data_IF_110821722938
#
_entry.id   IF_110821722938
#
_cell.length_a   1.000
_cell.length_b   1.000
_cell.length_c   1.000
_cell.angle_alpha   90.00
_cell.angle_beta   90.00
_cell.angle_gamma   90.00
#
_symmetry.space_group_name_H-M   'P 1'
#
loop_
_entity.id
_entity.type
_entity.pdbx_description
1 polymer ?
#
# COMPACT_ATOMS: atom_id res chain seq x y z
N UNK A 1 -12.97 32.18 77.52
CA UNK A 1 -13.45 30.93 77.90
C UNK A 1 -12.62 30.00 76.97
N UNK A 2 -12.22 28.95 77.45
CA UNK A 2 -11.27 28.29 77.05
C UNK A 2 -12.07 27.21 76.09
N UNK A 3 -11.42 26.29 76.23
CA UNK A 3 -11.84 24.31 75.83
C UNK A 3 -11.91 23.99 74.30
N UNK A 4 -11.52 22.98 73.62
CA UNK A 4 -10.51 22.45 73.63
C UNK A 4 -10.33 20.70 72.53
N UNK A 5 -9.79 20.96 72.37
CA UNK A 5 -9.39 19.52 71.29
C UNK A 5 -9.10 18.19 72.07
N UNK A 6 -9.51 17.22 71.73
CA UNK A 6 -8.72 16.56 70.71
C UNK A 6 -9.10 15.20 70.12
N UNK A 7 -8.67 14.50 69.20
CA UNK A 7 -8.46 13.51 68.86
C UNK A 7 -9.10 12.23 68.41
N UNK A 8 -8.43 11.68 67.36
CA UNK A 8 -8.66 10.27 66.94
C UNK A 8 -9.89 9.78 66.00
N UNK A 9 -9.61 9.01 64.99
CA UNK A 9 -9.33 7.65 64.82
C UNK A 9 -8.77 7.27 63.36
N UNK A 10 -7.73 6.26 63.36
CA UNK A 10 -6.64 5.79 62.40
C UNK A 10 -7.34 4.63 61.68
N UNK A 11 -7.47 4.53 60.23
CA UNK A 11 -7.33 3.31 59.42
C UNK A 11 -6.43 3.07 58.54
N UNK A 12 -5.60 2.42 58.95
CA UNK A 12 -4.09 2.20 58.08
C UNK A 12 -5.02 1.14 56.77
N UNK A 13 -5.00 1.08 55.47
CA UNK A 13 -4.62 -0.29 54.83
C UNK A 13 -3.44 0.09 53.90
N UNK A 14 -2.32 -0.58 54.86
CA UNK A 14 -1.45 -1.53 53.93
C UNK A 14 -1.68 -2.67 52.81
N UNK A 15 -1.34 -2.33 51.73
CA UNK A 15 -1.34 -3.69 50.39
C UNK A 15 -0.13 -3.51 50.20
N UNK A 16 0.27 -4.79 50.30
CA UNK A 16 1.98 -4.77 49.70
C UNK A 16 1.32 -6.22 49.20
N UNK A 17 1.09 -6.32 47.98
CA UNK A 17 1.22 -7.75 47.31
C UNK A 17 2.75 -7.86 46.40
N UNK A 18 3.49 -8.48 46.99
CA UNK A 18 4.73 -9.17 46.23
C UNK A 18 4.30 -10.61 46.27
N UNK A 19 4.84 -10.73 44.46
CA UNK A 19 4.87 -12.00 43.80
C UNK A 19 5.42 -11.78 42.70
N UNK A 20 7.13 -11.96 43.05
CA UNK A 20 8.20 -12.52 42.21
C UNK A 20 8.09 -14.24 42.28
N UNK A 21 7.67 -15.36 41.45
CA UNK A 21 9.01 -15.88 41.26
C UNK A 21 9.88 -16.04 39.56
N UNK A 22 11.21 -15.37 40.22
CA UNK A 22 11.67 -15.96 38.95
C UNK A 22 12.06 -17.37 38.56
N UNK A 23 11.94 -17.69 37.59
CA UNK A 23 13.13 -18.67 36.55
C UNK A 23 13.31 -19.15 35.33
N UNK A 24 14.46 -18.22 34.97
CA UNK A 24 15.72 -18.61 34.15
C UNK A 24 14.86 -19.53 32.77
N UNK A 25 15.42 -18.66 31.58
CA UNK A 25 16.21 -19.68 30.71
C UNK A 25 15.59 -20.41 29.39
N UNK A 26 15.82 -20.18 28.32
CA UNK A 26 16.86 -20.55 27.32
C UNK A 26 16.61 -19.75 25.84
N UNK A 27 17.97 -19.70 25.95
CA UNK A 27 18.39 -19.27 23.98
C UNK A 27 17.90 -19.96 23.47
N UNK A 28 17.73 -19.79 21.86
CA UNK A 28 17.96 -20.33 20.66
C UNK A 28 18.06 -19.41 20.05
N UNK A 29 18.83 -18.88 19.40
CA UNK A 29 18.65 -18.38 18.07
C UNK A 29 18.98 -18.83 16.41
N UNK A 30 18.34 -18.92 15.77
CA UNK A 30 18.60 -19.98 14.43
C UNK A 30 19.19 -18.21 13.68
N UNK A 31 20.73 -18.52 13.55
CA UNK A 31 21.65 -18.36 12.26
C UNK A 31 21.91 -19.19 11.27
N UNK A 32 21.61 -18.48 10.37
CA UNK A 32 21.87 -18.86 8.80
C UNK A 32 20.89 -19.90 7.83
N UNK A 33 20.34 -19.68 6.39
CA UNK A 33 21.18 -20.26 5.82
C UNK A 33 20.89 -19.46 4.43
N UNK A 34 21.20 -18.50 3.64
CA UNK A 34 21.20 -18.29 2.37
C UNK A 34 21.74 -19.18 1.22
N UNK A 35 20.94 -19.82 0.70
CA UNK A 35 21.73 -20.81 -0.35
C UNK A 35 21.19 -20.62 -1.40
N UNK A 36 22.25 -19.44 -2.59
CA UNK A 36 21.93 -19.78 -3.97
C UNK A 36 22.42 -20.89 -4.69
N UNK A 37 21.70 -21.17 -5.14
CA UNK A 37 21.78 -22.44 -6.41
C UNK A 37 22.11 -22.28 -7.77
N UNK A 38 23.03 -21.69 -7.75
CA UNK A 38 23.47 -21.77 -9.76
C UNK A 38 24.11 -22.91 -9.92
N UNK A 39 23.25 -23.70 -10.56
CA UNK A 39 23.67 -25.07 -11.12
C UNK A 39 23.91 -24.67 -13.11
N UNK A 40 25.38 -23.97 -12.95
CA UNK A 40 25.79 -24.15 -14.33
C UNK A 40 25.99 -26.25 -14.78
N UNK A 41 25.17 -26.34 -15.56
CA UNK A 41 25.79 -27.76 -16.41
C UNK A 41 26.13 -27.53 -18.13
N UNK A 42 27.59 -27.65 -18.09
CA UNK A 42 28.43 -27.90 -19.42
C UNK A 42 28.32 -29.36 -19.12
N UNK A 43 28.06 -30.48 -20.29
CA UNK A 43 28.89 -31.22 -20.09
C UNK A 43 29.64 -31.10 -21.39
N UNK A 44 31.36 -31.65 -21.76
CA UNK A 44 32.13 -31.71 -23.17
C UNK A 44 31.51 -33.32 -23.53
N UNK A 45 31.79 -33.62 -24.80
CA UNK A 45 32.37 -34.51 -25.40
C UNK A 45 32.23 -34.99 -26.60
N UNK A 46 33.27 -35.51 -27.45
CA UNK A 46 33.87 -36.44 -28.45
C UNK A 46 33.71 -35.68 -29.92
N UNK A 47 34.62 -35.61 -30.14
CA UNK A 47 35.03 -36.02 -31.83
C UNK A 47 35.14 -37.30 -32.25
N UNK A 48 34.66 -37.53 -33.93
CA UNK A 48 36.09 -38.49 -34.12
C UNK A 48 36.76 -37.64 -35.82
N UNK A 49 37.77 -38.26 -35.67
CA UNK A 49 38.32 -37.63 -36.89
C UNK A 49 38.33 -39.16 -37.85
N UNK A 50 38.50 -38.61 -39.34
CA UNK A 50 38.98 -39.03 -40.21
C UNK A 50 39.18 -38.66 -41.72
N UNK A 51 40.44 -38.19 -42.23
CA UNK A 51 40.76 -37.96 -43.72
C UNK A 51 40.50 -39.12 -44.18
N UNK A 52 40.49 -39.52 -45.67
CA UNK A 52 41.58 -39.18 -46.35
C UNK A 52 41.59 -38.36 -47.44
N UNK A 53 43.28 -38.19 -47.68
CA UNK A 53 44.29 -37.53 -49.09
C UNK A 53 43.06 -38.04 -50.56
N UNK A 54 43.68 -36.81 -51.15
CA UNK A 54 44.27 -36.84 -52.59
C UNK A 54 44.34 -35.74 -53.51
N UNK A 55 45.07 -34.99 -53.52
CA UNK A 55 45.14 -34.03 -54.55
C UNK A 55 45.15 -34.40 -56.18
N UNK A 56 45.01 -34.29 -57.04
CA UNK A 56 45.70 -33.28 -57.97
C UNK A 56 45.07 -32.28 -58.86
N UNK A 57 46.27 -31.27 -58.76
CA UNK A 57 46.41 -31.14 -60.37
C UNK A 57 45.73 -29.29 -60.98
N UNK A 58 46.40 -28.69 -61.32
CA UNK A 58 45.79 -27.01 -62.10
C UNK A 58 45.60 -27.04 -62.90
N UNK A 59 44.55 -26.60 -63.12
CA UNK A 59 44.10 -25.78 -64.56
C UNK A 59 44.05 -24.69 -64.57
N UNK A 60 44.20 -23.38 -65.25
CA UNK A 60 44.38 -22.40 -65.35
C UNK A 60 42.78 -21.76 -66.11
N UNK A 61 42.22 -20.23 -65.56
CA UNK A 61 41.40 -19.91 -66.48
C UNK A 61 39.82 -19.74 -65.99
N UNK A 62 39.14 -18.55 -65.70
CA UNK A 62 38.81 -17.23 -65.60
C UNK A 62 38.66 -16.91 -64.61
N UNK A 63 38.59 -15.00 -64.32
CA UNK A 63 38.05 -14.59 -63.52
C UNK A 63 36.51 -14.59 -63.34
N UNK A 64 35.41 -15.14 -62.80
CA UNK A 64 34.42 -15.03 -62.74
C UNK A 64 34.14 -14.13 -61.52
N UNK A 65 33.62 -12.66 -61.69
CA UNK A 65 33.76 -11.76 -60.86
C UNK A 65 32.43 -12.25 -60.21
N UNK A 66 32.78 -12.39 -58.70
CA UNK A 66 31.59 -12.11 -57.75
C UNK A 66 30.72 -10.93 -57.76
N UNK A 67 29.64 -11.47 -58.09
CA UNK A 67 28.56 -10.20 -57.80
C UNK A 67 28.91 -9.77 -56.26
N UNK A 68 28.54 -8.54 -55.63
CA UNK A 68 28.61 -8.41 -54.02
C UNK A 68 27.32 -8.92 -53.45
N UNK A 69 26.97 -9.41 -52.37
CA UNK A 69 25.50 -9.76 -52.17
C UNK A 69 25.07 -8.53 -51.67
N UNK A 70 23.54 -8.25 -52.46
CA UNK A 70 23.14 -6.88 -52.36
C UNK A 70 22.93 -6.75 -50.78
N UNK A 71 23.60 -5.60 -50.53
CA UNK A 71 22.85 -5.07 -49.17
C UNK A 71 22.03 -4.13 -48.63
N UNK A 72 20.82 -5.27 -49.20
CA UNK A 72 19.54 -4.22 -49.38
C UNK A 72 18.33 -4.88 -48.51
N UNK A 73 18.76 -5.61 -47.11
CA UNK A 73 18.29 -6.09 -46.32
C UNK A 73 17.99 -5.74 -45.27
N UNK A 74 19.11 -4.94 -44.33
CA UNK A 74 18.95 -4.40 -43.52
C UNK A 74 18.09 -2.88 -43.38
N UNK A 75 17.13 -2.64 -44.70
CA UNK A 75 16.31 -1.90 -44.48
C UNK A 75 15.19 -1.84 -44.09
N UNK A 76 14.99 -2.74 -45.22
CA UNK A 76 13.69 -3.50 -44.77
C UNK A 76 12.79 -4.04 -42.93
N UNK A 77 14.32 -4.85 -42.93
CA UNK A 77 13.96 -5.45 -41.17
C UNK A 77 13.98 -4.21 -39.90
N UNK A 78 14.38 -3.08 -40.44
CA UNK A 78 14.34 -1.96 -40.19
C UNK A 78 13.00 -1.25 -39.60
N UNK A 79 12.48 -0.91 -41.35
CA UNK A 79 11.00 -0.63 -41.48
C UNK A 79 9.82 -1.41 -40.72
N UNK A 80 9.98 -2.74 -40.58
CA UNK A 80 8.70 -3.53 -39.88
C UNK A 80 9.48 -3.51 -38.49
N UNK A 81 10.22 -3.39 -37.83
CA UNK A 81 10.73 -3.17 -36.41
C UNK A 81 9.87 -1.88 -36.29
N UNK A 82 9.80 -0.45 -36.83
CA UNK A 82 9.35 0.42 -36.40
C UNK A 82 7.93 0.32 -36.66
N UNK A 83 7.70 -0.22 -37.52
CA UNK A 83 5.83 -0.13 -37.98
C UNK A 83 5.56 -1.33 -36.56
N UNK A 84 6.01 -2.18 -36.31
CA UNK A 84 5.59 -3.28 -35.10
C UNK A 84 5.83 -2.28 -33.78
N UNK A 85 6.91 -1.98 -33.44
CA UNK A 85 7.01 -1.03 -32.65
C UNK A 85 6.64 0.12 -31.86
N UNK A 86 6.01 0.89 -33.23
CA UNK A 86 5.15 1.96 -33.44
C UNK A 86 3.60 1.24 -33.05
N UNK A 87 2.74 0.32 -33.62
CA UNK A 87 1.88 -0.29 -33.25
C UNK A 87 1.62 -0.96 -31.93
N UNK A 88 2.71 -1.64 -31.54
CA UNK A 88 2.76 -1.54 -29.78
C UNK A 88 2.89 -0.49 -29.40
N UNK A 89 3.55 0.06 -29.53
CA UNK A 89 3.58 1.94 -28.48
C UNK A 89 2.25 2.37 -28.55
N UNK A 90 1.61 2.48 -30.14
CA UNK A 90 -0.01 3.18 -29.81
C UNK A 90 -0.88 2.43 -29.57
N UNK A 91 -0.33 0.80 -29.59
CA UNK A 91 -1.33 0.11 -28.42
C UNK A 91 -1.36 0.19 -27.38
N UNK A 92 -0.39 0.05 -26.67
CA UNK A 92 0.30 0.60 -24.80
C UNK A 92 -0.48 1.74 -24.68
N UNK A 93 -0.60 2.99 -25.74
CA UNK A 93 -0.78 4.34 -25.06
C UNK A 93 -2.22 4.43 -25.41
N UNK A 94 -2.76 3.80 -26.07
CA UNK A 94 -4.48 3.71 -26.27
C UNK A 94 -4.87 3.01 -24.83
N UNK A 95 -4.84 1.73 -24.70
CA UNK A 95 -4.92 0.44 -23.64
C UNK A 95 -4.42 0.85 -22.28
N UNK A 96 -3.07 1.45 -22.66
CA UNK A 96 -2.67 1.95 -21.21
C UNK A 96 -3.10 3.09 -20.66
N UNK A 97 -3.73 4.27 -21.16
CA UNK A 97 -4.20 5.38 -20.90
C UNK A 97 -5.84 5.22 -20.17
N UNK A 98 -6.21 3.49 -20.40
CA UNK A 98 -7.23 3.14 -19.59
C UNK A 98 -7.15 2.59 -18.34
N UNK A 99 -5.82 2.03 -18.07
CA UNK A 99 -5.64 1.63 -16.99
C UNK A 99 -4.21 2.57 -15.53
N UNK A 100 -4.09 3.23 -16.77
CA UNK A 100 -2.63 4.34 -15.95
C UNK A 100 -3.07 5.75 -15.36
N UNK A 101 -4.07 6.35 -16.23
CA UNK A 101 -4.23 7.82 -15.80
C UNK A 101 -5.23 8.26 -15.62
N UNK A 102 -6.56 7.55 -15.62
CA UNK A 102 -7.76 8.59 -15.48
C UNK A 102 -8.66 7.69 -14.33
N UNK A 103 -8.04 7.39 -13.10
CA UNK A 103 -8.99 7.00 -12.28
C UNK A 103 -10.21 7.83 -12.09
N UNK A 104 -11.51 7.22 -11.31
CA UNK A 104 -12.69 8.08 -10.96
C UNK A 104 -11.94 9.72 -11.07
N UNK A 105 -12.85 10.60 -11.40
CA UNK A 105 -12.41 11.39 -11.17
C UNK A 105 -13.02 12.17 -9.93
N UNK A 106 -11.82 12.38 -8.97
CA UNK A 106 -12.22 12.37 -7.34
C UNK A 106 -13.14 13.46 -7.29
N UNK A 107 -13.90 12.97 -6.26
CA UNK A 107 -14.80 13.65 -6.05
C UNK A 107 -15.08 15.57 -6.03
N UNK A 108 -15.47 16.54 -6.52
CA UNK A 108 -15.32 17.67 -6.75
C UNK A 108 -15.73 18.68 -5.02
N UNK A 109 -15.20 17.79 -4.11
CA UNK A 109 -15.24 18.58 -2.73
C UNK A 109 -14.38 19.64 -2.84
N UNK A 110 -14.93 20.38 -2.03
CA UNK A 110 -13.40 21.55 -1.73
C UNK A 110 -13.28 21.77 0.45
N UNK A 111 -12.27 22.12 0.33
CA UNK A 111 -12.18 22.58 1.89
C UNK A 111 -13.12 23.45 2.25
N UNK A 112 -14.10 23.17 3.85
CA UNK A 112 -14.70 23.75 3.93
C UNK A 112 -16.23 23.71 3.86
N UNK A 113 -16.17 22.53 2.61
CA UNK A 113 -17.85 22.23 2.51
C UNK A 113 -18.27 20.97 3.16
N UNK A 114 -19.52 20.48 3.19
CA UNK A 114 -20.22 19.80 3.83
C UNK A 114 -20.87 18.67 3.30
N UNK A 115 -20.77 17.76 3.25
CA UNK A 115 -21.56 16.65 2.03
C UNK A 115 -21.88 15.79 2.83
N UNK A 116 -23.74 15.16 2.26
CA UNK A 116 -23.67 13.92 2.89
C UNK A 116 -22.97 12.77 1.89
N UNK A 117 -22.85 11.88 2.83
CA UNK A 117 -22.08 10.53 2.45
C UNK A 117 -22.39 9.48 2.96
N UNK A 118 -22.01 8.24 2.31
CA UNK A 118 -22.65 6.62 2.59
C UNK A 118 -21.61 5.69 2.49
N UNK A 119 -21.64 5.32 3.95
CA UNK A 119 -20.11 4.53 3.80
C UNK A 119 -20.82 3.38 4.14
N UNK A 120 -19.96 2.10 3.33
CA UNK A 120 -19.95 0.60 3.66
C UNK A 120 -18.58 0.47 4.77
N UNK A 121 -19.21 -0.02 5.33
CA UNK A 121 -18.16 -1.04 6.74
C UNK A 121 -18.63 -2.33 7.05
N UNK A 122 -17.73 -3.21 7.68
CA UNK A 122 -18.15 -3.83 8.67
C UNK A 122 -16.94 -3.37 9.79
N UNK A 123 -17.99 -4.69 11.13
CA UNK A 123 -17.38 -3.86 12.55
C UNK A 123 -16.10 -4.41 12.57
N UNK A 124 -14.77 -5.22 11.72
CA UNK A 124 -13.73 -5.18 11.96
C UNK A 124 -12.86 -3.69 11.56
N UNK A 125 -13.86 -3.19 10.99
CA UNK A 125 -12.77 -1.94 10.13
C UNK A 125 -12.49 -0.88 10.95
N UNK A 126 -12.99 -0.82 12.29
CA UNK A 126 -12.63 -0.08 13.21
C UNK A 126 -11.44 -0.48 14.11
N UNK A 127 -10.95 -1.53 13.69
CA UNK A 127 -9.54 -1.61 13.99
C UNK A 127 -8.12 -2.09 13.10
N UNK A 128 -8.99 -2.02 11.41
CA UNK A 128 -8.13 -2.47 10.35
C UNK A 128 -8.06 -0.81 9.60
N UNK A 129 -9.08 -0.35 9.41
CA UNK A 129 -8.42 0.79 8.99
C UNK A 129 -7.64 1.74 9.39
N UNK A 130 -6.53 2.33 9.10
CA UNK A 130 -5.56 3.13 9.35
C UNK A 130 -5.12 3.51 8.16
N UNK A 131 -4.56 4.81 8.31
CA UNK A 131 -3.31 5.58 7.60
C UNK A 131 -1.98 5.79 7.74
N UNK A 132 -1.35 6.32 7.09
CA UNK A 132 0.04 6.56 7.26
C UNK A 132 0.18 7.74 6.76
N UNK A 133 0.72 8.66 7.30
CA UNK A 133 1.14 10.38 6.97
C UNK A 133 1.72 10.87 8.18
N UNK A 134 2.91 11.86 7.71
CA UNK A 134 3.43 12.99 8.46
C UNK A 134 3.02 14.28 8.53
N UNK A 135 1.73 14.64 7.68
CA UNK A 135 1.36 15.69 7.46
C UNK A 135 -0.05 15.71 8.51
N UNK A 136 -0.30 17.01 9.35
CA UNK A 136 -2.08 16.92 10.20
C UNK A 136 -2.42 17.46 9.14
N UNK A 137 -4.10 17.78 9.48
CA UNK A 137 -5.22 18.67 8.78
C UNK A 137 -6.44 19.05 10.06
N UNK A 138 -6.27 19.93 10.11
CA UNK A 138 -7.09 20.73 11.26
C UNK A 138 -6.68 20.04 12.70
N UNK A 139 -5.67 19.87 12.92
CA UNK A 139 -5.29 18.68 14.23
C UNK A 139 -5.67 17.46 14.41
N UNK A 140 -5.54 16.77 13.35
CA UNK A 140 -6.10 15.67 13.05
C UNK A 140 -5.02 14.54 12.10
N UNK A 141 -4.55 13.36 12.45
CA UNK A 141 -2.85 12.58 11.84
C UNK A 141 -3.62 11.60 11.72
N UNK A 142 -3.28 10.91 10.85
CA UNK A 142 -3.30 9.38 10.80
C UNK A 142 -2.80 8.56 11.75
N UNK A 143 -3.38 7.62 12.25
CA UNK A 143 -2.81 6.56 13.44
C UNK A 143 -1.08 6.05 13.18
N UNK A 144 -0.71 6.56 11.99
CA UNK A 144 0.78 6.05 12.15
C UNK A 144 1.36 7.21 10.90
N UNK A 145 2.87 7.85 10.91
CA UNK A 145 3.56 8.75 10.58
C UNK A 145 4.25 8.25 9.12
N UNK A 146 4.10 6.63 9.20
CA UNK A 146 4.93 5.96 8.10
C UNK A 146 4.64 4.50 8.40
N UNK A 147 4.53 3.57 7.31
CA UNK A 147 3.99 2.21 7.24
C UNK A 147 4.29 1.58 8.81
N UNK A 148 5.81 1.88 9.20
CA UNK A 148 6.52 1.66 10.23
C UNK A 148 6.56 2.13 11.64
N UNK A 149 6.03 3.36 11.28
CA UNK A 149 6.29 4.15 12.68
C UNK A 149 4.74 4.84 12.69
N UNK A 150 4.33 4.27 13.92
CA UNK A 150 3.19 5.00 14.83
C UNK A 150 3.01 6.60 14.89
N UNK A 151 2.16 7.45 15.06
CA UNK A 151 1.86 8.43 15.52
C UNK A 151 2.73 9.01 16.57
N UNK A 152 3.43 9.17 17.01
CA UNK A 152 4.23 9.86 17.57
C UNK A 152 3.46 11.12 19.04
N UNK A 153 2.22 11.44 18.48
CA UNK A 153 1.92 12.48 19.26
C UNK A 153 0.61 12.32 19.86
N UNK A 154 -0.03 11.90 21.28
CA UNK A 154 -1.40 11.96 21.23
C UNK A 154 -2.11 10.59 21.39
N UNK A 155 -3.02 10.25 22.35
CA UNK A 155 -3.59 9.01 22.13
C UNK A 155 -3.60 8.30 20.59
N UNK A 156 -3.18 7.09 19.76
CA UNK A 156 -3.67 6.92 18.33
C UNK A 156 -5.12 6.20 18.99
N UNK A 157 -5.57 5.97 19.92
CA UNK A 157 -6.80 5.04 20.00
C UNK A 157 -7.89 6.65 20.13
N UNK A 158 -8.15 7.64 20.03
CA UNK A 158 -8.63 9.09 19.75
C UNK A 158 -9.31 8.75 18.11
N UNK A 159 -10.66 8.27 18.23
CA UNK A 159 -11.43 8.38 16.90
C UNK A 159 -11.62 9.58 16.57
N UNK A 160 -11.52 10.63 17.35
CA UNK A 160 -12.20 12.16 16.55
C UNK A 160 -10.56 12.51 16.32
N UNK A 161 -9.62 12.22 16.54
CA UNK A 161 -8.28 13.35 16.01
C UNK A 161 -7.55 11.98 14.94
N UNK A 162 -8.48 11.34 14.67
CA UNK A 162 -7.12 9.46 14.39
C UNK A 162 -7.90 9.59 12.72
N UNK A 163 -7.34 10.06 12.05
CA UNK A 163 -7.59 9.90 10.32
C UNK A 163 -8.19 8.56 9.91
N UNK A 164 -8.90 8.05 9.05
CA UNK A 164 -9.21 6.62 9.04
C UNK A 164 -9.76 6.81 7.14
N UNK A 165 -8.68 6.21 6.39
CA UNK A 165 -9.35 5.74 5.10
C UNK A 165 -10.65 5.35 5.06
N UNK A 166 -11.78 5.37 4.24
CA UNK A 166 -13.27 5.45 3.90
C UNK A 166 -13.27 5.53 2.29
N UNK A 167 -14.15 4.32 1.89
CA UNK A 167 -14.54 4.42 0.60
C UNK A 167 -16.34 4.61 0.14
N UNK A 168 -16.77 5.61 -0.31
CA UNK A 168 -18.55 5.74 -0.15
C UNK A 168 -18.96 4.51 -1.20
N UNK A 169 -19.80 4.55 -1.29
CA UNK A 169 -20.96 3.71 -2.11
C UNK A 169 -20.51 4.37 -3.47
N UNK A 170 -20.27 5.68 -3.79
CA UNK A 170 -19.92 6.05 -4.92
C UNK A 170 -18.56 6.14 -5.21
N UNK A 171 -17.82 5.15 -4.94
CA UNK A 171 -16.32 4.64 -4.86
C UNK A 171 -15.79 5.81 -4.91
N UNK A 172 -16.08 6.66 -3.87
CA UNK A 172 -15.02 7.97 -4.01
C UNK A 172 -14.37 7.24 -2.00
N UNK A 173 -13.03 7.44 -2.79
CA UNK A 173 -12.03 7.57 -1.54
C UNK A 173 -12.05 8.80 -0.56
N UNK A 174 -11.84 8.74 0.65
CA UNK A 174 -12.02 10.28 1.02
C UNK A 174 -11.05 9.01 2.63
N UNK A 175 -10.47 10.75 3.32
CA UNK A 175 -10.14 10.43 4.88
C UNK A 175 -10.99 10.93 5.72
N UNK A 176 -11.13 10.39 6.61
CA UNK A 176 -12.18 11.03 7.71
C UNK A 176 -12.21 10.90 9.65
N UNK A 177 -12.20 11.48 9.86
CA UNK A 177 -12.29 11.14 11.96
C UNK A 177 -13.40 10.93 12.10
N UNK A 178 -13.66 10.50 13.54
CA UNK A 178 -14.91 10.60 14.11
C UNK A 178 -16.41 9.56 13.82
N UNK A 179 -15.89 8.79 13.21
CA UNK A 179 -17.14 8.13 12.72
C UNK A 179 -17.18 6.72 13.97
N UNK A 180 -16.09 6.37 14.13
CA UNK A 180 -16.46 5.50 15.49
C UNK A 180 -16.69 5.53 16.73
N UNK A 181 -16.64 6.99 17.11
CA UNK A 181 -17.50 7.61 18.13
C UNK A 181 -18.64 8.20 18.01
N UNK A 182 -19.35 8.15 16.67
CA UNK A 182 -20.71 8.04 16.68
C UNK A 182 -21.39 7.65 17.48
N UNK A 183 -22.58 7.95 18.25
CA UNK A 183 -23.42 7.11 18.86
C UNK A 183 -24.38 6.15 18.28
N UNK A 184 -24.98 6.02 17.05
CA UNK A 184 -25.17 5.27 16.13
C UNK A 184 -24.08 3.80 15.92
N UNK A 185 -23.07 4.11 16.63
CA UNK A 185 -22.10 2.93 16.48
C UNK A 185 -21.30 1.99 17.50
N UNK A 186 -21.70 2.90 18.95
CA UNK A 186 -21.59 2.55 19.50
C UNK A 186 -22.06 0.74 20.29
N UNK A 187 -23.28 0.36 19.58
CA UNK A 187 -24.02 -0.96 19.95
C UNK A 187 -23.69 -1.82 19.42
N UNK A 188 -24.22 -2.78 19.56
CA UNK A 188 -23.83 -3.95 18.45
C UNK A 188 -24.45 -3.54 17.29
N UNK A 189 -22.89 -4.00 16.39
CA UNK A 189 -22.77 -3.64 14.71
C UNK A 189 -23.21 -5.17 14.20
N UNK A 190 -24.30 -4.43 12.58
CA UNK A 190 -24.21 -5.90 12.30
C UNK A 190 -23.06 -6.40 11.72
N UNK A 191 -22.91 -7.89 12.12
CA UNK A 191 -21.94 -9.12 12.00
C UNK A 191 -21.49 -9.18 10.11
N UNK A 192 -22.67 -8.72 9.20
CA UNK A 192 -22.07 -8.15 7.79
C UNK A 192 -22.01 -7.11 7.56
N UNK A 193 -21.93 -6.60 6.23
CA UNK A 193 -21.41 -5.51 5.76
C UNK A 193 -22.44 -4.16 6.19
N UNK A 194 -22.66 -2.92 6.77
CA UNK A 194 -23.88 -2.50 6.79
C UNK A 194 -23.20 -0.91 6.18
N UNK A 195 -24.12 -0.12 6.06
CA UNK A 195 -24.11 1.26 5.66
C UNK A 195 -24.58 2.49 6.40
N UNK A 196 -24.01 3.31 6.40
CA UNK A 196 -23.96 4.55 7.14
C UNK A 196 -24.08 5.79 6.45
N UNK A 197 -24.78 6.42 7.03
CA UNK A 197 -25.07 7.99 6.65
C UNK A 197 -24.49 8.81 7.36
N UNK A 198 -23.42 9.75 6.94
CA UNK A 198 -22.82 10.84 7.76
C UNK A 198 -22.41 11.70 7.18
N UNK A 199 -22.70 13.16 7.54
CA UNK A 199 -22.25 14.34 7.25
C UNK A 199 -20.76 14.55 7.46
N UNK A 200 -19.91 14.78 5.93
CA UNK A 200 -18.89 14.71 5.71
C UNK A 200 -18.01 16.27 5.95
N UNK A 201 -17.57 17.03 6.70
CA UNK A 201 -16.88 18.26 6.42
C UNK A 201 -15.45 17.94 6.54
N UNK A 202 -15.25 18.40 4.89
CA UNK A 202 -14.26 18.70 4.29
C UNK A 202 -13.19 19.57 4.96
N UNK A 203 -12.13 19.40 5.34
CA UNK A 203 -11.41 20.37 6.56
C UNK A 203 -10.06 20.51 5.32
N UNK A 204 -9.55 19.76 4.76
CA UNK A 204 -8.04 20.23 4.27
C UNK A 204 -7.57 18.51 3.00
N UNK A 205 -6.63 18.87 2.95
CA UNK A 205 -6.48 17.91 2.40
C UNK A 205 -4.83 17.15 2.50
N UNK A 206 -4.85 15.53 2.87
CA UNK A 206 -3.75 15.07 3.27
C UNK A 206 -2.69 14.77 2.03
N UNK A 207 -1.29 14.69 1.77
CA UNK A 207 -0.62 14.85 0.79
C UNK A 207 0.05 13.47 1.14
N UNK A 208 -0.19 12.40 0.16
CA UNK A 208 0.17 11.36 -0.47
C UNK A 208 -0.01 10.35 1.00
N UNK A 209 -1.27 10.17 1.47
CA UNK A 209 -1.46 9.41 2.50
C UNK A 209 -0.80 7.53 2.16
N UNK A 210 -0.47 6.50 2.96
CA UNK A 210 -0.72 5.13 2.38
C UNK A 210 -1.72 4.64 3.45
N UNK A 211 -2.38 3.67 2.97
CA UNK A 211 -3.15 3.23 3.50
C UNK A 211 -3.26 1.84 4.00
N UNK A 212 -3.44 1.43 5.19
CA UNK A 212 -3.76 -0.03 5.61
C UNK A 212 -4.74 -0.64 5.83
N UNK A 213 -5.04 -2.00 4.71
CA UNK A 213 -6.49 -2.27 4.56
C UNK A 213 -6.18 -3.90 5.75
N UNK A 214 -7.10 -4.48 5.27
CA UNK A 214 -7.08 -5.72 5.95
C UNK A 214 -6.20 -6.51 5.20
N UNK A 215 -5.61 -6.09 4.03
CA UNK A 215 -4.58 -6.80 2.64
C UNK A 215 -3.29 -6.30 3.26
N UNK A 216 -3.44 -5.49 4.26
CA UNK A 216 -2.22 -4.84 4.47
C UNK A 216 -1.73 -3.45 3.53
N UNK A 217 -0.27 -3.13 3.61
CA UNK A 217 -0.06 -1.60 3.20
C UNK A 217 -0.44 -1.43 1.71
N UNK A 218 -1.21 -0.42 1.44
CA UNK A 218 -1.14 -0.03 -0.23
C UNK A 218 -0.41 0.94 -0.11
N UNK A 219 0.11 1.07 -2.14
CA UNK A 219 0.89 2.05 -2.17
C UNK A 219 -0.09 3.70 -1.86
N UNK A 220 0.82 4.19 -2.32
CA UNK A 220 0.37 5.85 -2.08
C UNK A 220 -1.02 5.69 -2.87
N UNK A 221 -2.26 6.32 -2.57
CA UNK A 221 -3.54 7.02 -3.71
C UNK A 221 -2.95 7.94 -4.34
N UNK A 222 -2.91 8.05 -6.02
CA UNK A 222 -3.08 8.81 -6.62
C UNK A 222 -3.33 10.33 -6.17
N UNK A 223 -2.04 11.32 -5.59
CA UNK A 223 -2.59 12.91 -5.76
C UNK A 223 -2.84 12.86 -3.74
N UNK A 224 -3.96 14.20 -3.91
CA UNK A 224 -4.28 14.76 -2.25
C UNK A 224 -5.08 14.08 -2.36
N UNK A 225 -5.65 13.54 -1.03
CA UNK A 225 -6.45 13.03 -0.16
C UNK A 225 -7.59 13.77 0.36
N UNK A 226 -8.70 13.82 0.28
CA UNK A 226 -9.60 15.08 0.66
C UNK A 226 -9.61 14.37 2.83
N UNK A 227 -9.65 15.34 3.47
CA UNK A 227 -9.48 15.02 4.80
C UNK A 227 -10.84 15.98 5.65
N UNK A 228 -11.44 15.61 6.30
CA UNK A 228 -11.99 15.67 7.54
C UNK A 228 -13.01 15.03 8.37
N UNK A 229 -13.87 15.49 9.26
CA UNK A 229 -14.83 14.64 9.67
C UNK A 229 -15.73 14.56 9.58
N UNK A 230 -16.44 13.12 10.31
CA UNK A 230 -17.92 12.77 10.02
C UNK A 230 -18.47 12.85 10.99
N UNK A 231 -20.14 13.64 11.23
CA UNK A 231 -20.56 13.81 12.51
C UNK A 231 -22.33 13.33 11.22
N UNK A 232 -23.01 13.19 12.83
CA UNK A 232 -24.53 12.67 12.55
C UNK A 232 -24.72 11.62 11.93
N UNK A 233 -23.81 10.73 12.13
CA UNK A 233 -23.95 9.63 11.73
C UNK A 233 -25.48 8.20 12.16
N UNK A 234 -26.02 8.22 11.26
CA UNK A 234 -27.17 7.02 11.15
C UNK A 234 -26.97 5.21 10.39
N UNK A 235 -26.98 4.84 10.52
CA UNK A 235 -27.53 3.27 10.51
C UNK A 235 -28.33 2.96 8.72
N UNK A 236 -27.55 2.79 7.73
CA UNK A 236 -27.85 2.02 6.79
C UNK A 236 -28.97 0.63 7.09
N UNK A 237 -29.93 0.64 7.59
CA UNK A 237 -31.11 -0.67 6.83
C UNK A 237 -31.04 -1.66 5.75
#
# INVERSE_FOLDING_TARGET
>A
MAEKEPDEDKDEVEGEGESEPEAEAKADAPKAEAKAEAKASAPAKAAPAKAPTKKPKAGKATPRRAQPPSSASLGKSMVLFVVVVGTLAAGFALLGQERGGGGPRGPTWKPGQTVDVEITLVAGDKRELNCAATDEVAGRHCSFETPTKVWGKGDPGDDKKTLRPYTSTDNVQFVAAGLWSEPALSGNLPTTRFSVKCKYTVEGKLKSPTFHWESGWEGQPRGEMLAGVLTGCTLVP
#
